data_IF_797278559317
#
_entry.id   IF_797278559317
#
_cell.length_a   1.000
_cell.length_b   1.000
_cell.length_c   1.000
_cell.angle_alpha   90.00
_cell.angle_beta   90.00
_cell.angle_gamma   90.00
#
_symmetry.space_group_name_H-M   'P 1'
#
loop_
_entity.id
_entity.type
_entity.pdbx_description
1 polymer ?
#
# COMPACT_ATOMS: atom_id res chain seq x y z
N UNK A 1 19.57 -14.12 -1.68
CA UNK A 1 18.38 -13.44 -1.50
C UNK A 1 17.99 -12.47 -2.15
N UNK A 2 16.70 -12.08 -2.32
CA UNK A 2 15.89 -10.59 -2.91
C UNK A 2 16.20 -9.34 -1.87
N UNK A 3 16.56 -8.41 -2.43
CA UNK A 3 16.18 -7.32 -1.59
C UNK A 3 15.19 -6.19 -2.58
N UNK A 4 14.36 -5.85 -1.62
CA UNK A 4 13.13 -4.80 -2.08
C UNK A 4 13.72 -3.60 -1.46
N UNK A 5 12.97 -2.70 -2.36
CA UNK A 5 13.37 -1.58 -1.86
C UNK A 5 12.17 -0.62 -2.15
N UNK A 6 11.29 -0.06 -1.49
CA UNK A 6 10.50 0.81 -1.78
C UNK A 6 10.42 2.30 -1.34
N UNK A 7 10.58 3.46 -2.09
CA UNK A 7 10.17 4.57 -1.44
C UNK A 7 8.69 5.53 -1.91
N UNK A 8 8.19 4.92 -1.00
CA UNK A 8 6.19 5.83 -0.73
C UNK A 8 6.88 7.04 -0.25
N UNK A 9 5.65 7.87 -0.18
CA UNK A 9 5.45 9.48 -0.58
C UNK A 9 5.66 9.45 1.47
N UNK A 10 5.61 8.76 2.30
CA UNK A 10 5.17 9.28 3.39
C UNK A 10 6.46 8.53 4.45
N UNK A 11 6.97 6.95 3.75
CA UNK A 11 7.65 6.19 4.58
C UNK A 11 8.51 5.71 3.38
N UNK A 12 9.87 5.18 3.39
CA UNK A 12 10.66 3.96 2.78
C UNK A 12 10.73 2.74 3.80
N UNK A 13 10.45 2.20 2.73
CA UNK A 13 10.48 0.16 3.43
C UNK A 13 11.72 -0.86 2.52
N UNK A 14 11.96 -1.12 3.62
CA UNK A 14 13.27 -2.06 3.22
C UNK A 14 12.89 -3.74 3.59
N UNK A 15 13.12 -4.57 2.61
CA UNK A 15 12.65 -5.81 2.87
C UNK A 15 13.55 -7.06 2.22
N UNK A 16 14.18 -8.05 3.00
CA UNK A 16 14.77 -9.43 2.38
C UNK A 16 14.10 -10.59 2.59
N UNK A 17 14.05 -11.25 0.87
CA UNK A 17 13.09 -12.77 0.83
C UNK A 17 14.14 -13.25 0.32
N UNK A 18 13.94 -14.84 1.43
CA UNK A 18 14.29 -16.05 0.93
C UNK A 18 13.23 -16.91 0.14
N UNK A 19 13.58 -16.82 -0.74
CA UNK A 19 12.10 -17.69 -1.70
C UNK A 19 11.54 -16.11 -1.60
N UNK A 20 9.60 -16.89 -1.60
CA UNK A 20 8.55 -16.00 -1.44
C UNK A 20 8.54 -15.96 -0.35
N UNK A 21 9.52 -16.03 1.11
CA UNK A 21 9.25 -16.01 2.59
C UNK A 21 10.33 -14.42 3.17
N UNK A 22 9.41 -13.45 3.24
CA UNK A 22 10.19 -12.04 4.30
C UNK A 22 10.90 -12.61 5.25
N UNK A 23 12.15 -12.30 5.46
CA UNK A 23 12.97 -12.47 6.92
C UNK A 23 13.18 -11.61 7.16
N UNK A 24 13.73 -10.18 6.53
CA UNK A 24 13.67 -9.01 7.23
C UNK A 24 12.60 -7.67 6.68
N UNK A 25 12.31 -6.68 7.80
CA UNK A 25 11.42 -5.73 7.29
C UNK A 25 12.03 -4.27 7.96
N UNK A 26 12.09 -3.33 7.68
CA UNK A 26 12.31 -1.88 7.89
C UNK A 26 11.47 -0.73 7.35
N UNK A 27 11.16 0.02 7.73
CA UNK A 27 10.18 1.13 7.54
C UNK A 27 11.17 2.23 8.45
N UNK A 28 11.57 3.20 7.46
CA UNK A 28 12.26 4.68 7.86
C UNK A 28 12.15 5.65 6.98
N UNK A 29 11.87 7.08 7.26
CA UNK A 29 11.52 8.06 6.94
C UNK A 29 12.55 8.52 6.15
N UNK A 30 14.06 8.43 5.84
CA UNK A 30 15.00 8.88 5.39
C UNK A 30 15.61 8.13 4.40
N UNK A 31 16.31 8.18 3.48
CA UNK A 31 16.88 7.30 2.17
C UNK A 31 18.28 7.81 2.54
N UNK A 32 19.18 6.35 3.22
CA UNK A 32 20.32 6.63 3.72
C UNK A 32 21.03 5.05 3.67
N UNK A 33 22.28 5.52 2.68
CA UNK A 33 23.25 4.27 2.26
C UNK A 33 23.67 3.47 3.15
N UNK A 34 23.85 4.38 4.61
CA UNK A 34 25.10 3.64 5.59
C UNK A 34 23.57 2.36 6.51
N UNK A 35 22.83 2.87 6.32
CA UNK A 35 21.33 1.94 7.00
C UNK A 35 21.00 1.06 5.82
N UNK A 36 21.04 1.16 4.46
CA UNK A 36 20.81 0.25 3.59
C UNK A 36 21.81 -0.59 3.98
N UNK A 37 23.30 -0.47 3.50
CA UNK A 37 24.60 -1.04 4.01
C UNK A 37 24.54 -2.08 4.81
N UNK A 38 23.62 -1.28 6.42
CA UNK A 38 23.37 -2.15 7.56
C UNK A 38 22.47 -3.42 7.72
N UNK A 39 21.27 -2.62 6.83
CA UNK A 39 20.18 -3.81 6.96
C UNK A 39 20.67 -4.89 5.74
N UNK A 40 21.46 -5.07 4.90
CA UNK A 40 22.05 -5.86 4.23
C UNK A 40 23.05 -6.70 4.59
N UNK A 41 23.60 -6.23 5.22
CA UNK A 41 24.45 -6.79 6.13
C UNK A 41 24.88 -8.18 6.52
N UNK A 42 25.56 -8.82 6.32
CA UNK A 42 25.82 -10.27 6.56
C UNK A 42 25.01 -11.48 5.74
N UNK A 43 23.87 -11.09 4.66
CA UNK A 43 23.37 -11.89 3.66
C UNK A 43 23.71 -10.85 2.40
N UNK A 44 23.72 -12.20 1.52
CA UNK A 44 24.34 -12.59 0.28
C UNK A 44 22.60 -12.17 -0.52
N UNK A 45 22.71 -10.63 -1.18
CA UNK A 45 22.05 -10.53 -2.36
C UNK A 45 22.11 -10.49 -3.77
N UNK A 46 21.34 -11.74 -3.97
CA UNK A 46 21.53 -12.11 -5.68
C UNK A 46 20.87 -10.74 -6.65
N UNK A 47 19.66 -10.81 -6.20
CA UNK A 47 18.48 -9.67 -6.80
C UNK A 47 18.37 -8.49 -5.93
N UNK A 48 17.75 -7.43 -6.66
CA UNK A 48 17.41 -5.84 -5.99
C UNK A 48 16.59 -5.77 -6.80
N UNK A 49 15.39 -4.97 -6.21
CA UNK A 49 14.03 -4.34 -7.09
C UNK A 49 13.88 -3.13 -6.39
N UNK A 50 13.78 -2.18 -7.34
CA UNK A 50 13.85 -0.55 -6.82
C UNK A 50 12.70 0.27 -6.83
N UNK A 51 11.81 -0.03 -6.24
CA UNK A 51 10.47 0.79 -6.85
C UNK A 51 10.60 2.61 -6.26
N UNK A 52 9.85 3.21 -6.56
CA UNK A 52 10.02 4.79 -6.00
C UNK A 52 8.58 5.67 -6.63
N UNK A 53 7.81 5.93 -5.61
CA UNK A 53 6.59 7.03 -6.08
C UNK A 53 7.44 8.72 -6.04
N UNK A 54 8.50 9.00 -5.64
CA UNK A 54 9.04 10.44 -5.64
C UNK A 54 10.08 10.60 -6.63
N UNK A 55 10.79 11.94 -6.79
CA UNK A 55 11.95 12.31 -7.18
C UNK A 55 13.05 11.34 -6.84
N UNK A 56 13.90 11.29 -7.61
CA UNK A 56 15.56 11.00 -6.87
C UNK A 56 15.99 11.38 -5.86
N UNK A 57 16.46 10.58 -4.34
CA UNK A 57 17.01 11.11 -3.55
C UNK A 57 18.30 11.07 -3.83
N UNK A 58 18.59 11.86 -2.73
CA UNK A 58 20.71 12.39 -2.31
C UNK A 58 21.57 10.95 -2.54
N UNK A 59 20.96 9.59 -2.41
CA UNK A 59 22.32 8.44 -2.42
C UNK A 59 21.57 7.71 -2.88
N UNK A 60 20.52 7.81 -3.78
CA UNK A 60 19.76 7.02 -4.79
C UNK A 60 20.57 6.35 -6.30
N UNK A 61 22.04 7.30 -6.64
CA UNK A 61 22.64 6.17 -7.46
C UNK A 61 23.91 6.02 -7.37
N UNK A 62 24.11 5.96 -5.97
CA UNK A 62 25.39 5.16 -4.95
C UNK A 62 24.84 4.18 -4.79
N UNK A 63 23.39 3.81 -4.56
CA UNK A 63 22.47 2.52 -4.16
C UNK A 63 22.85 1.91 -5.69
N UNK A 64 21.88 2.29 -6.50
CA UNK A 64 21.59 1.72 -8.22
C UNK A 64 23.34 1.05 -8.30
N UNK A 65 24.51 1.93 -8.25
CA UNK A 65 25.59 1.60 -8.64
C UNK A 65 26.36 0.08 -7.91
N UNK A 66 25.73 0.33 -6.62
CA UNK A 66 26.00 -1.18 -5.60
C UNK A 66 25.30 -2.40 -6.00
N UNK A 67 23.77 -1.86 -6.27
CA UNK A 67 23.26 -3.24 -6.08
C UNK A 67 22.54 -3.68 -7.56
N UNK A 68 22.82 -2.79 -8.40
CA UNK A 68 22.48 -3.12 -9.92
C UNK A 68 20.68 -2.90 -10.12
N UNK A 69 19.91 -2.01 -9.59
CA UNK A 69 18.31 -3.21 -9.33
C UNK A 69 17.70 -2.71 -9.99
N UNK A 70 16.76 -3.93 -10.84
CA UNK A 70 15.48 -3.75 -11.23
C UNK A 70 14.71 -2.89 -11.09
N UNK A 71 14.55 -1.07 -11.70
CA UNK A 71 14.03 -0.37 -11.47
C UNK A 71 12.46 -0.42 -11.71
N UNK A 72 11.43 -0.40 -10.89
CA UNK A 72 10.35 -0.71 -11.00
C UNK A 72 9.80 0.68 -11.73
N UNK A 73 8.97 0.12 -13.05
CA UNK A 73 8.52 1.46 -13.72
C UNK A 73 7.09 0.58 -14.49
N UNK A 74 6.33 1.42 -15.00
CA UNK A 74 4.95 0.87 -15.74
C UNK A 74 5.67 0.06 -17.42
N UNK A 75 6.86 0.33 -17.55
CA UNK A 75 7.13 -0.64 -18.58
C UNK A 75 7.43 -1.70 -18.11
N UNK A 76 8.15 -2.15 -16.71
CA UNK A 76 8.38 -3.39 -16.51
C UNK A 76 7.27 -4.52 -16.67
N UNK A 77 7.84 -5.76 -16.83
CA UNK A 77 6.76 -7.11 -17.32
C UNK A 77 6.44 -7.29 -16.25
N UNK A 78 5.12 -7.79 -16.51
CA UNK A 78 3.95 -8.02 -15.01
C UNK A 78 3.41 -9.66 -15.16
N UNK A 79 3.53 -10.27 -14.24
CA UNK A 79 2.43 -11.68 -14.20
C UNK A 79 0.81 -11.29 -14.16
N UNK A 80 0.86 -9.74 -14.08
CA UNK A 80 -0.66 -9.92 -14.57
C UNK A 80 -1.10 -8.84 -15.97
N UNK A 81 -1.93 -8.60 -16.13
CA UNK A 81 -2.74 -7.68 -17.23
C UNK A 81 -2.97 -6.44 -16.76
N UNK A 82 -2.66 -5.33 -17.28
CA UNK A 82 -3.39 -3.95 -17.31
C UNK A 82 -4.75 -3.72 -17.67
N UNK A 83 -5.92 -3.56 -17.35
CA UNK A 83 -6.82 -3.33 -18.05
C UNK A 83 -7.50 -1.94 -17.73
N UNK A 84 -6.46 -0.80 -17.15
CA UNK A 84 -6.43 0.26 -17.22
C UNK A 84 -6.56 1.03 -18.26
N UNK A 85 -7.22 2.64 -18.64
CA UNK A 85 -7.15 2.80 -20.05
C UNK A 85 -5.68 3.61 -20.10
N UNK A 86 -5.33 4.28 -19.22
CA UNK A 86 -3.68 5.15 -18.56
C UNK A 86 -3.00 4.56 -17.95
N UNK A 87 -2.26 2.89 -19.01
CA UNK A 87 -1.74 2.32 -17.92
C UNK A 87 -0.15 3.34 -17.55
N UNK A 88 0.52 4.31 -18.04
CA UNK A 88 1.33 5.28 -18.13
C UNK A 88 1.34 6.19 -16.58
N UNK A 89 -0.10 6.50 -16.49
CA UNK A 89 -0.05 7.08 -14.89
C UNK A 89 -0.43 5.76 -14.00
N UNK A 90 -0.51 5.17 -14.02
CA UNK A 90 -1.12 3.93 -12.49
C UNK A 90 0.08 3.84 -11.75
N UNK A 91 -0.33 4.48 -10.51
CA UNK A 91 1.01 4.10 -9.76
C UNK A 91 1.37 2.93 -9.64
N UNK A 92 2.50 2.56 -9.39
CA UNK A 92 3.35 1.57 -9.39
C UNK A 92 3.39 0.72 -7.84
N UNK A 93 2.96 1.37 -7.09
CA UNK A 93 2.35 0.53 -5.15
C UNK A 93 1.46 -0.23 -5.51
N UNK A 94 0.30 0.57 -6.39
CA UNK A 94 -1.18 0.30 -6.64
C UNK A 94 -0.79 -1.66 -8.04
N UNK A 95 -0.06 -1.20 -8.31
CA UNK A 95 0.51 -2.51 -9.69
C UNK A 95 1.04 -3.85 -8.71
N UNK A 96 2.17 -3.41 -7.45
CA UNK A 96 2.77 -4.01 -6.81
C UNK A 96 1.92 -4.47 -5.75
N UNK A 97 0.71 -4.15 -5.29
CA UNK A 97 -0.36 -4.85 -4.56
C UNK A 97 -0.89 -5.43 -5.19
N UNK A 98 -1.77 -5.42 -6.42
CA UNK A 98 -2.28 -6.00 -7.49
C UNK A 98 -1.81 -7.29 -7.96
N UNK A 99 -0.36 -7.28 -8.14
CA UNK A 99 0.59 -8.69 -8.41
C UNK A 99 0.29 -9.70 -7.16
N UNK A 100 0.93 -9.10 -5.92
CA UNK A 100 0.52 -9.86 -4.74
C UNK A 100 -0.66 -10.54 -4.52
N UNK A 101 -1.88 -9.88 -5.18
CA UNK A 101 -3.16 -10.43 -4.35
C UNK A 101 -3.53 -11.72 -5.33
N UNK A 102 -3.04 -11.08 -6.86
CA UNK A 102 -3.57 -12.04 -7.98
C UNK A 102 -2.82 -13.25 -7.61
N UNK A 103 -1.42 -13.35 -7.23
CA UNK A 103 -0.32 -13.99 -6.59
C UNK A 103 -0.78 -15.46 -5.47
N UNK A 104 -1.54 -14.74 -4.56
CA UNK A 104 -2.24 -15.22 -3.37
C UNK A 104 -2.99 -15.85 -3.66
N UNK A 105 -4.53 -15.06 -4.31
CA UNK A 105 -5.55 -15.61 -4.05
C UNK A 105 -5.84 -15.44 -5.82
N UNK A 106 -5.18 -16.87 -6.15
CA UNK A 106 -5.87 -17.12 -7.50
C UNK A 106 -7.20 -17.52 -7.67
N UNK A 107 -7.33 -17.40 -9.10
CA UNK A 107 -9.01 -17.72 -9.32
C UNK A 107 -10.27 -17.21 -8.67
N UNK A 108 -9.86 -15.94 -7.83
CA UNK A 108 -10.88 -15.44 -7.49
C UNK A 108 -10.97 -13.76 -7.66
N UNK A 109 -12.02 -13.17 -7.82
CA UNK A 109 -11.96 -11.35 -7.80
C UNK A 109 -11.39 -10.92 -5.99
N UNK A 110 -10.32 -10.15 -6.60
CA UNK A 110 -9.87 -9.81 -4.80
C UNK A 110 -10.25 -7.83 -4.97
N UNK A 111 -10.57 -7.36 -3.97
CA UNK A 111 -10.71 -5.85 -3.77
C UNK A 111 -9.80 -5.85 -2.68
N UNK A 112 -8.36 -4.43 -3.20
CA UNK A 112 -7.86 -4.88 -2.25
C UNK A 112 -7.89 -3.13 -1.45
N UNK A 113 -7.55 -3.33 -0.65
CA UNK A 113 -7.69 -1.66 0.17
C UNK A 113 -6.15 -0.94 0.86
N UNK A 114 -5.31 0.00 0.34
CA UNK A 114 -4.14 0.27 0.40
C UNK A 114 -4.57 1.46 1.77
N UNK A 115 -5.06 1.67 2.94
CA UNK A 115 -4.46 2.51 3.81
C UNK A 115 -3.12 3.05 3.99
N UNK A 116 -3.19 3.86 3.14
CA UNK A 116 -1.09 5.12 3.12
C UNK A 116 -1.94 6.31 2.96
N UNK A 117 -0.91 7.03 2.49
CA UNK A 117 -0.97 8.47 2.46
C UNK A 117 -2.69 9.05 2.02
N UNK A 118 -2.40 7.92 0.70
CA UNK A 118 -4.41 8.26 0.34
C UNK A 118 -5.20 6.65 0.58
N UNK A 119 -6.07 6.95 0.64
CA UNK A 119 -6.95 5.38 0.34
C UNK A 119 -6.76 4.90 -0.98
N UNK A 120 -6.51 4.00 -1.09
CA UNK A 120 -6.67 3.52 -2.63
C UNK A 120 -7.67 2.13 -2.29
N UNK A 121 -8.54 1.63 -3.55
CA UNK A 121 -9.33 0.70 -3.29
C UNK A 121 -9.19 0.14 -5.00
N UNK A 122 -8.67 -1.08 -4.99
CA UNK A 122 -8.22 -1.92 -6.21
C UNK A 122 -8.74 -2.83 -6.74
N UNK A 123 -8.88 -3.45 -8.01
CA UNK A 123 -9.58 -4.78 -8.50
C UNK A 123 -8.93 -5.49 -9.46
N UNK A 124 -8.54 -6.58 -8.46
CA UNK A 124 -8.04 -7.90 -9.56
C UNK A 124 -8.69 -9.11 -9.53
N UNK A 125 -8.96 -9.54 -11.05
CA UNK A 125 -9.77 -10.78 -11.35
C UNK A 125 -9.11 -11.61 -10.93
N UNK A 126 -9.99 -12.93 -11.33
CA UNK A 126 -9.49 -14.19 -11.14
C UNK A 126 -8.54 -14.44 -12.49
N UNK A 127 -8.56 -13.72 -13.85
CA UNK A 127 -7.98 -14.07 -14.73
C UNK A 127 -6.82 -13.26 -14.60
N UNK A 128 -6.23 -12.46 -13.77
CA UNK A 128 -5.04 -11.96 -12.81
C UNK A 128 -4.74 -10.52 -13.82
N UNK A 129 -6.22 -9.83 -14.07
CA UNK A 129 -6.44 -8.73 -14.86
C UNK A 129 -6.62 -7.67 -13.92
N UNK A 130 -5.61 -6.62 -13.23
CA UNK A 130 -6.11 -5.51 -13.09
C UNK A 130 -7.16 -4.71 -13.52
N UNK A 131 -8.36 -4.53 -12.71
CA UNK A 131 -9.71 -3.54 -13.77
C UNK A 131 -9.61 -2.37 -13.10
N UNK A 132 -8.99 -1.87 -12.26
CA UNK A 132 -9.24 -0.44 -12.12
C UNK A 132 -9.48 0.23 -10.53
N UNK A 133 -9.79 0.81 -9.94
CA UNK A 133 -10.14 1.59 -8.88
C UNK A 133 -10.46 2.72 -8.41
N UNK A 134 -10.33 3.20 -7.43
CA UNK A 134 -10.36 4.49 -6.31
C UNK A 134 -8.76 5.15 -5.84
N UNK A 135 -9.48 6.83 -5.57
CA UNK A 135 -8.14 6.97 -4.72
C UNK A 135 -8.71 8.18 -3.95
N UNK A 136 -9.04 8.10 -2.79
CA UNK A 136 -9.56 8.73 -1.82
C UNK A 136 -8.55 9.87 -1.02
N UNK A 137 -8.70 10.62 0.17
CA UNK A 137 -7.94 11.18 0.99
C UNK A 137 -7.35 9.44 2.00
N UNK A 138 -6.80 9.43 2.12
CA UNK A 138 -5.87 8.77 3.20
C UNK A 138 -6.80 9.30 5.36
N UNK A 139 -6.64 8.70 5.85
CA UNK A 139 -6.71 9.08 7.78
C UNK A 139 -6.11 10.45 7.63
N UNK A 140 -5.26 10.39 7.60
CA UNK A 140 -4.23 11.65 7.95
C UNK A 140 -4.12 12.64 6.89
N UNK A 141 -4.43 12.54 6.12
CA UNK A 141 -4.83 13.52 4.66
C UNK A 141 -6.11 14.42 5.34
N UNK A 142 -7.31 13.31 5.86
CA UNK A 142 -8.68 13.85 6.15
C UNK A 142 -8.53 14.95 7.37
N UNK A 143 -7.65 14.65 8.00
CA UNK A 143 -7.24 15.44 9.08
C UNK A 143 -6.89 16.49 8.91
N UNK A 144 -5.57 16.49 8.09
CA UNK A 144 -5.07 17.61 7.48
C UNK A 144 -5.61 18.57 6.94
N UNK A 145 -6.34 18.38 6.42
CA UNK A 145 -7.54 18.63 5.16
C UNK A 145 -8.62 19.96 6.23
N UNK A 146 -8.87 19.39 6.96
CA UNK A 146 -10.02 20.50 7.74
C UNK A 146 -9.11 21.41 8.67
N UNK A 147 -7.91 20.70 9.72
CA UNK A 147 -7.14 21.82 9.63
C UNK A 147 -6.65 23.35 8.26
N UNK A 148 -6.27 22.54 7.16
CA UNK A 148 -5.55 23.27 6.43
C UNK A 148 -6.71 24.72 5.64
N UNK A 149 -7.72 23.95 5.57
CA UNK A 149 -8.83 24.15 4.30
C UNK A 149 -9.36 25.23 5.42
N UNK A 150 -9.49 25.37 6.55
CA UNK A 150 -10.43 26.62 7.77
C UNK A 150 -9.54 26.81 8.64
N UNK A 151 -10.26 28.04 9.01
CA UNK A 151 -9.29 28.64 10.29
C UNK A 151 -9.05 28.81 11.66
N UNK A 152 -10.20 27.94 12.21
CA UNK A 152 -10.20 27.47 13.53
C UNK A 152 -10.50 26.05 13.96
N UNK A 153 -10.53 25.20 12.85
CA UNK A 153 -10.56 23.80 13.52
C UNK A 153 -8.79 23.26 13.49
N UNK A 154 -8.60 22.69 14.45
CA UNK A 154 -7.42 22.67 15.45
C UNK A 154 -7.46 20.89 14.82
N UNK A 155 -5.56 20.91 14.30
CA UNK A 155 -5.41 19.59 13.93
C UNK A 155 -5.58 18.35 15.00
N UNK A 156 -6.33 17.22 14.76
CA UNK A 156 -6.61 16.19 15.74
C UNK A 156 -5.80 14.91 14.98
N UNK A 157 -5.77 14.10 16.51
CA UNK A 157 -4.84 12.73 16.49
C UNK A 157 -5.98 11.85 15.98
N UNK A 158 -5.27 10.73 15.64
CA UNK A 158 -6.25 9.40 15.78
C UNK A 158 -6.42 8.57 16.77
N UNK A 159 -7.92 9.05 17.08
CA UNK A 159 -8.20 7.99 18.62
C UNK A 159 -8.65 6.77 18.20
N UNK A 160 -8.27 5.74 19.69
CA UNK A 160 -8.60 4.08 19.72
C UNK A 160 -10.25 4.09 19.81
N UNK A 161 -10.73 4.69 20.47
CA UNK A 161 -12.15 4.98 21.11
C UNK A 161 -13.12 5.56 19.73
N UNK A 162 -14.17 4.58 20.06
CA UNK A 162 -15.08 5.04 18.58
C UNK A 162 -15.73 6.06 18.99
N UNK A 163 -16.62 7.34 18.28
CA UNK A 163 -17.43 8.64 18.29
C UNK A 163 -18.61 8.43 17.43
N UNK A 164 -19.44 7.91 17.40
CA UNK A 164 -20.62 7.95 16.48
C UNK A 164 -20.76 9.37 16.45
N UNK A 165 -21.63 10.34 17.25
CA UNK A 165 -21.67 11.64 17.10
C UNK A 165 -20.88 12.19 18.62
N UNK A 166 -19.83 13.41 17.73
CA UNK A 166 -18.87 14.17 19.05
C UNK A 166 -20.04 15.55 19.35
N UNK A 167 -19.93 15.93 20.29
CA UNK A 167 -20.36 16.78 21.47
C UNK A 167 -19.18 17.78 22.11
N UNK A 168 -17.71 17.75 21.01
CA UNK A 168 -16.64 18.81 21.07
C UNK A 168 -16.42 19.10 19.61
N UNK A 169 -15.55 19.87 19.37
CA UNK A 169 -15.01 20.24 18.21
C UNK A 169 -14.19 18.97 17.47
N UNK A 170 -13.20 18.84 18.91
CA UNK A 170 -12.19 17.53 18.32
C UNK A 170 -13.06 15.73 18.29
N UNK A 171 -14.24 15.94 19.41
CA UNK A 171 -14.85 14.57 19.13
C UNK A 171 -15.40 14.60 17.75
N UNK A 172 -16.24 16.03 17.14
CA UNK A 172 -16.87 16.09 15.96
C UNK A 172 -16.08 15.62 15.08
N UNK A 173 -14.47 16.43 14.57
CA UNK A 173 -13.88 15.85 13.69
C UNK A 173 -13.18 14.31 13.17
N UNK A 174 -12.87 13.84 14.83
CA UNK A 174 -12.75 12.82 15.15
C UNK A 174 -13.75 11.27 14.38
N UNK A 175 -14.77 12.06 15.16
CA UNK A 175 -16.09 11.17 14.33
C UNK A 175 -16.19 11.06 12.90
N UNK A 176 -16.26 12.52 12.40
CA UNK A 176 -16.61 12.34 10.97
C UNK A 176 -15.47 11.84 10.05
N UNK A 177 -14.26 11.84 10.64
CA UNK A 177 -13.19 11.90 9.75
C UNK A 177 -12.90 10.02 10.08
N UNK A 178 -13.15 9.47 11.12
CA UNK A 178 -13.08 7.88 11.43
C UNK A 178 -14.35 7.47 11.39
N UNK A 179 -14.82 7.73 11.71
CA UNK A 179 -16.36 7.10 11.52
C UNK A 179 -16.84 7.13 10.00
N UNK A 180 -17.01 8.49 9.26
CA UNK A 180 -16.32 8.33 7.85
C UNK A 180 -16.48 7.66 6.59
N UNK A 181 -15.03 7.13 6.98
CA UNK A 181 -14.21 6.53 6.13
C UNK A 181 -14.21 4.84 6.78
N UNK A 182 -14.71 4.70 8.06
CA UNK A 182 -15.12 3.17 7.92
C UNK A 182 -16.47 2.91 7.77
N UNK A 183 -17.11 3.70 7.50
CA UNK A 183 -18.71 3.44 6.82
C UNK A 183 -18.72 3.83 5.57
N UNK A 184 -17.15 4.79 5.26
CA UNK A 184 -17.13 4.37 2.92
C UNK A 184 -16.48 3.19 3.09
N UNK A 185 -15.65 2.41 3.71
CA UNK A 185 -14.85 1.24 3.26
C UNK A 185 -16.20 -0.02 3.73
N UNK A 186 -16.83 0.41 4.69
CA UNK A 186 -17.65 -1.17 4.73
C UNK A 186 -19.04 -1.41 3.55
N UNK A 187 -19.19 0.06 3.36
CA UNK A 187 -20.10 0.14 2.38
C UNK A 187 -19.78 0.02 1.05
N UNK A 188 -18.94 0.05 0.56
CA UNK A 188 -18.34 0.13 -0.47
C UNK A 188 -17.69 -1.69 -1.07
N UNK A 189 -17.68 -2.20 0.22
CA UNK A 189 -17.42 -3.97 0.63
C UNK A 189 -18.62 -4.73 0.54
N UNK A 190 -19.42 -3.94 0.85
CA UNK A 190 -21.00 -5.00 0.65
C UNK A 190 -21.36 -3.97 -0.43
N UNK A 191 -21.41 -3.21 -1.40
CA UNK A 191 -21.82 -2.92 -2.32
C UNK A 191 -21.22 -4.30 -3.58
N UNK A 192 -19.36 -4.03 -3.30
CA UNK A 192 -18.81 -5.12 -4.47
C UNK A 192 -19.22 -6.83 -4.04
N UNK A 193 -19.52 -7.40 -2.68
CA UNK A 193 -20.05 -8.42 -2.59
C UNK A 193 -21.50 -9.09 -3.33
N UNK A 194 -22.17 -8.01 -2.96
CA UNK A 194 -23.78 -8.07 -3.94
C UNK A 194 -23.02 -8.62 -5.40
N UNK A 195 -22.39 -8.29 -5.71
CA UNK A 195 -22.46 -8.87 -7.25
C UNK A 195 -21.23 -9.54 -6.89
N UNK A 196 -20.16 -9.60 -6.12
CA UNK A 196 -19.08 -10.71 -6.29
C UNK A 196 -19.25 -11.41 -5.39
N UNK A 197 -20.01 -12.49 -4.61
CA UNK A 197 -20.42 -13.58 -3.77
C UNK A 197 -18.83 -14.12 -3.12
N UNK A 198 -18.34 -15.02 -4.21
CA UNK A 198 -17.47 -15.26 -3.46
C UNK A 198 -15.38 -14.54 -4.04
N UNK A 199 -15.46 -13.27 -3.45
CA UNK A 199 -14.80 -12.65 -3.59
C UNK A 199 -13.68 -12.62 -2.01
N UNK A 200 -12.66 -11.92 -2.77
CA UNK A 200 -11.81 -12.21 -0.94
C UNK A 200 -11.57 -10.31 -0.93
N UNK A 201 -11.53 -9.51 0.14
CA UNK A 201 -11.20 -8.28 0.59
C UNK A 201 -9.77 -8.44 1.57
N UNK A 202 -8.87 -7.22 0.74
CA UNK A 202 -8.09 -7.23 1.38
C UNK A 202 -7.52 -6.00 2.02
N UNK A 203 -6.59 -5.60 2.99
CA UNK A 203 -6.16 -4.80 3.80
C UNK A 203 -4.88 -4.92 3.87
N UNK A 204 -4.11 -3.45 3.03
CA UNK A 204 -2.85 -3.36 3.46
C UNK A 204 -2.30 -1.94 3.49
N UNK A 205 -1.28 -1.10 4.02
CA UNK A 205 -1.27 -0.18 4.54
C UNK A 205 -0.96 0.23 5.82
N UNK A 206 -0.27 1.60 5.75
CA UNK A 206 0.05 1.77 7.33
C UNK A 206 -0.90 1.46 8.84
N UNK A 207 -2.00 2.28 7.81
CA UNK A 207 -3.43 1.81 9.23
C UNK A 207 -4.29 0.72 9.24
N UNK A 208 -4.00 -0.40 8.19
CA UNK A 208 -5.07 -1.35 7.68
C UNK A 208 -5.22 -2.25 8.90
N UNK A 209 -4.52 -2.31 10.06
CA UNK A 209 -5.11 -2.58 11.34
C UNK A 209 -5.76 -1.85 12.21
N UNK A 210 -6.12 -0.64 12.16
CA UNK A 210 -7.05 0.46 12.45
C UNK A 210 -8.10 -0.10 12.31
N UNK A 211 -8.30 -0.17 10.68
CA UNK A 211 -9.42 -0.51 9.65
C UNK A 211 -10.00 -1.79 10.18
N UNK A 212 -9.29 -2.62 9.75
CA UNK A 212 -9.59 -4.08 10.30
C UNK A 212 -10.29 -4.31 11.71
N UNK A 213 -9.69 -3.46 12.98
CA UNK A 213 -10.34 -3.77 14.16
C UNK A 213 -11.93 -2.84 13.98
N UNK A 214 -11.89 -2.03 13.04
CA UNK A 214 -12.98 -1.02 13.42
C UNK A 214 -14.50 -1.46 12.37
N UNK A 215 -13.81 -2.07 10.96
CA UNK A 215 -15.30 -2.99 10.18
C UNK A 215 -15.91 -3.94 10.52
N UNK A 216 -17.15 -4.36 10.32
CA UNK A 216 -18.09 -5.04 10.61
C UNK A 216 -18.14 -6.14 9.60
N UNK A 217 -17.02 -6.00 8.19
CA UNK A 217 -16.64 -7.10 6.95
C UNK A 217 -15.48 -8.07 7.51
N UNK A 218 -15.58 -9.18 7.06
CA UNK A 218 -14.70 -10.07 7.06
C UNK A 218 -13.01 -9.74 6.40
N UNK A 219 -12.12 -9.74 6.26
CA UNK A 219 -11.02 -9.64 5.61
C UNK A 219 -10.17 -9.54 5.65
N UNK A 220 -9.09 -9.75 5.12
CA UNK A 220 -7.43 -10.45 5.33
C UNK A 220 -6.79 -9.01 5.60
N UNK A 221 -5.84 -8.97 6.45
CA UNK A 221 -4.93 -7.96 6.75
C UNK A 221 -3.59 -8.47 6.37
N UNK A 222 -2.93 -7.65 5.56
CA UNK A 222 -1.85 -8.17 5.01
C UNK A 222 -0.87 -6.56 5.21
N UNK A 223 -0.03 -6.38 5.90
CA UNK A 223 0.60 -4.91 5.92
C UNK A 223 1.51 -4.86 4.89
N UNK A 224 2.27 -6.01 4.27
CA UNK A 224 3.24 -6.34 3.95
C UNK A 224 2.78 -6.58 1.96
N UNK A 225 1.58 -6.38 1.96
CA UNK A 225 1.15 -6.85 0.75
C UNK A 225 1.99 -6.46 -0.60
N UNK A 226 2.06 -4.97 -0.30
CA UNK A 226 3.04 -4.54 -1.07
C UNK A 226 4.50 -4.59 -1.88
N UNK A 227 5.08 -5.29 -1.03
CA UNK A 227 6.49 -5.71 -0.63
C UNK A 227 6.31 -7.67 -1.26
N UNK A 228 5.81 -8.26 -0.48
CA UNK A 228 5.40 -9.62 -1.96
C UNK A 228 5.28 -8.90 -2.67
N UNK A 229 4.19 -8.07 -3.58
CA UNK A 229 4.17 -7.84 -4.82
C UNK A 229 5.20 -7.29 -5.65
N UNK A 230 6.39 -6.74 -5.03
CA UNK A 230 7.62 -6.39 -5.69
C UNK A 230 8.53 -7.90 -5.73
N UNK A 231 8.42 -8.30 -4.65
CA UNK A 231 9.12 -9.56 -4.58
C UNK A 231 8.92 -10.61 -6.14
N UNK A 232 7.27 -10.75 -6.32
CA UNK A 232 7.08 -11.51 -7.22
C UNK A 232 7.00 -10.71 -8.39
N UNK A 233 7.24 -9.52 -8.69
CA UNK A 233 7.45 -8.58 -9.90
C UNK A 233 9.02 -8.90 -10.24
N UNK A 234 9.88 -9.17 -9.28
CA UNK A 234 11.42 -8.95 -9.59
C UNK A 234 11.42 -10.60 -9.66
N UNK A 235 10.92 -11.45 -8.82
CA UNK A 235 10.85 -12.72 -9.50
C UNK A 235 10.65 -13.59 -11.03
N UNK A 236 9.12 -12.48 -11.66
CA UNK A 236 8.99 -12.54 -12.84
C UNK A 236 10.13 -11.94 -13.96
N UNK A 237 10.73 -11.35 -13.34
CA UNK A 237 11.73 -10.22 -14.57
C UNK A 237 13.32 -11.20 -14.52
N UNK A 238 13.46 -12.20 -14.37
CA UNK A 238 14.50 -13.10 -14.49
C UNK A 238 14.94 -13.36 -15.60
#
# INVERSE_FOLDING_TARGET
MNFIVDIGNTAIKFSLFENKKMIKFKKTNNFCLNEILDFTKNNQIDKTIFSSVKKTQKDTHKFISIYNPLIFDNNTPLPIKIKYLTPETLGVDRIANAVAASCQYQNKKTLIFDFGTCLTIDIVNGNKEFLGGRISPGLIMRYKSLNYYTDLLPLCDIIDDRIFIGNTTNASINSGVQEGMISEVDSFIDDFRKENKNSNVIFTGGDCFFFEKAIKNSIFANPYLQMEGLNEILDYNE
#
